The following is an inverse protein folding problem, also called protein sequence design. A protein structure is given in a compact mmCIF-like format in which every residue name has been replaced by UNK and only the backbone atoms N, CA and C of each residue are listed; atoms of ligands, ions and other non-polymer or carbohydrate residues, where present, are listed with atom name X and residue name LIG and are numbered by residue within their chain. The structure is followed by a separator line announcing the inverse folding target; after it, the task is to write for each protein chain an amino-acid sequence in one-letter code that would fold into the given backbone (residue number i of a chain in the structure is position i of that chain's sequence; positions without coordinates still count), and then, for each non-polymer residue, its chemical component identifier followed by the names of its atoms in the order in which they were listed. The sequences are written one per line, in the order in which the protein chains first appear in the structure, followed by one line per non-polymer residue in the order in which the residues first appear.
data_IF_897686745810
#
_entry.id   IF_897686745810
#
_cell.length_a   1.000
_cell.length_b   1.000
_cell.length_c   1.000
_cell.angle_alpha   90.00
_cell.angle_beta   90.00
_cell.angle_gamma   90.00
#
_symmetry.space_group_name_H-M   'P 1'
#
loop_
_entity.id
_entity.type
_entity.pdbx_description
1 polymer ?
#
# COMPACT_ATOMS: atom_id res chain seq x y z
N UNK A 1 -24.76 5.16 35.78
CA UNK A 1 -24.15 5.56 34.29
C UNK A 1 -23.25 6.47 33.69
N UNK A 2 -21.96 6.20 33.79
CA UNK A 2 -20.59 7.29 33.65
C UNK A 2 -21.16 7.80 32.10
N UNK A 3 -21.25 9.11 31.81
CA UNK A 3 -20.87 9.43 30.65
C UNK A 3 -20.01 9.16 29.96
N UNK A 4 -20.02 8.40 28.42
CA UNK A 4 -19.33 8.33 27.29
C UNK A 4 -17.89 9.45 27.29
N UNK A 5 -16.59 9.05 27.31
CA UNK A 5 -16.00 10.05 27.77
C UNK A 5 -16.02 10.49 26.70
N UNK A 6 -15.54 12.27 26.64
CA UNK A 6 -15.52 13.37 25.53
C UNK A 6 -14.66 12.82 24.67
N UNK A 7 -14.93 12.80 23.12
CA UNK A 7 -14.02 12.45 21.86
C UNK A 7 -13.61 13.86 22.24
N UNK A 8 -11.61 14.15 22.06
CA UNK A 8 -11.05 15.25 21.62
C UNK A 8 -11.05 15.53 20.45
N UNK A 9 -10.69 16.96 20.03
CA UNK A 9 -10.58 17.51 18.59
C UNK A 9 -9.22 18.35 18.75
N UNK A 10 -8.48 18.08 17.85
CA UNK A 10 -7.17 19.03 17.51
C UNK A 10 -7.89 20.54 17.02
N UNK A 11 -6.70 21.50 17.56
CA UNK A 11 -7.28 22.77 17.10
C UNK A 11 -6.86 22.91 15.17
N UNK A 12 -5.68 22.40 14.72
CA UNK A 12 -5.31 21.98 13.58
C UNK A 12 -5.04 20.66 13.71
N UNK A 13 -5.42 20.48 12.12
CA UNK A 13 -5.34 18.95 11.64
C UNK A 13 -4.30 18.66 11.28
N UNK A 14 -3.73 17.49 12.94
CA UNK A 14 -2.48 17.23 12.66
C UNK A 14 -1.92 16.12 11.31
N UNK A 15 -0.48 15.90 10.60
CA UNK A 15 -0.10 15.57 9.97
C UNK A 15 1.51 15.34 10.30
N UNK A 16 1.66 13.78 10.26
CA UNK A 16 3.12 13.14 10.57
C UNK A 16 3.27 13.10 9.45
N UNK A 17 4.50 13.18 9.34
CA UNK A 17 5.60 12.60 7.97
C UNK A 17 6.79 12.11 8.97
N UNK A 18 6.47 10.46 8.27
CA UNK A 18 8.01 9.67 9.23
C UNK A 18 8.46 9.47 7.18
N UNK A 19 9.41 8.41 7.89
CA UNK A 19 10.42 8.54 7.15
C UNK A 19 9.88 6.70 6.43
N UNK A 20 10.35 5.56 7.53
CA UNK A 20 9.58 4.52 7.21
C UNK A 20 8.34 4.34 7.56
N UNK A 21 7.67 3.60 6.65
CA UNK A 21 5.80 3.65 6.80
C UNK A 21 5.83 3.13 8.43
N UNK A 22 5.79 1.97 9.36
CA UNK A 22 5.70 1.54 9.83
C UNK A 22 5.95 2.58 11.14
N UNK A 23 6.42 3.60 11.11
CA UNK A 23 6.74 4.58 12.23
C UNK A 23 5.41 5.17 12.36
N UNK A 24 4.45 4.91 11.61
CA UNK A 24 3.04 6.22 11.31
C UNK A 24 2.09 5.52 12.54
N UNK A 25 2.62 4.26 13.42
CA UNK A 25 2.12 3.33 14.36
C UNK A 25 2.17 4.08 15.33
N UNK A 26 3.22 4.35 16.08
CA UNK A 26 3.54 5.70 17.18
C UNK A 26 2.12 6.67 17.05
N UNK A 27 2.26 7.57 16.58
CA UNK A 27 1.13 8.68 15.87
C UNK A 27 -0.16 8.49 16.43
N UNK A 28 -0.30 7.08 15.68
CA UNK A 28 -1.71 6.51 15.67
C UNK A 28 -2.01 6.15 17.15
N UNK A 29 -1.69 5.34 17.50
CA UNK A 29 -1.50 5.09 19.09
C UNK A 29 -1.34 6.08 19.91
N UNK A 30 -0.82 7.29 19.99
CA UNK A 30 -1.05 8.51 20.65
C UNK A 30 -1.96 8.97 20.39
N UNK A 31 -2.69 9.53 19.22
CA UNK A 31 -3.78 9.73 18.77
C UNK A 31 -4.96 9.09 19.47
N UNK A 32 -5.28 7.36 19.79
CA UNK A 32 -6.09 6.68 20.14
C UNK A 32 -5.61 7.25 21.92
N UNK A 33 -4.27 6.80 22.56
CA UNK A 33 -4.25 7.14 23.76
C UNK A 33 -4.57 8.72 24.28
N UNK A 34 -4.89 9.58 23.43
CA UNK A 34 -5.07 10.73 23.93
C UNK A 34 -6.54 10.90 23.59
N UNK A 35 -7.48 10.17 23.13
CA UNK A 35 -8.85 10.02 22.64
C UNK A 35 -9.43 11.10 21.93
N UNK A 36 -8.21 11.38 20.65
CA UNK A 36 -8.57 12.00 19.17
C UNK A 36 -9.20 10.52 18.44
N UNK A 37 -8.76 9.66 18.11
CA UNK A 37 -9.18 8.75 17.76
C UNK A 37 -9.41 7.56 19.16
N UNK A 38 -10.86 6.95 18.17
CA UNK A 38 -11.75 5.53 19.00
C UNK A 38 -10.35 4.58 19.52
N UNK A 39 -11.08 4.04 20.53
CA UNK A 39 -10.32 2.70 20.69
C UNK A 39 -10.53 1.79 19.70
N UNK A 40 -11.38 1.74 19.22
CA UNK A 40 -11.55 0.16 18.42
C UNK A 40 -12.79 0.88 17.29
N UNK A 41 -13.10 -0.24 16.11
CA UNK A 41 -13.65 0.60 14.87
C UNK A 41 -13.22 1.36 14.27
N UNK A 42 -11.81 1.61 14.30
CA UNK A 42 -11.21 2.93 13.11
C UNK A 42 -11.34 2.57 11.79
N UNK A 43 -11.48 3.31 11.43
CA UNK A 43 -11.41 3.57 9.69
C UNK A 43 -10.42 3.95 9.40
N UNK A 44 -9.68 3.28 7.70
CA UNK A 44 -8.44 3.91 7.61
C UNK A 44 -8.64 4.17 5.94
N UNK A 45 -8.14 5.13 5.07
CA UNK A 45 -8.27 5.81 3.89
C UNK A 45 -6.57 4.92 3.72
N UNK A 46 -6.66 4.55 3.22
CA UNK A 46 -4.98 4.01 2.75
C UNK A 46 -4.34 4.57 1.27
N UNK A 47 -3.76 5.24 0.92
CA UNK A 47 -3.21 5.23 -0.59
C UNK A 47 -1.44 5.38 -1.07
N UNK A 48 -1.15 4.24 -1.49
CA UNK A 48 -0.09 3.68 -1.56
C UNK A 48 0.06 2.50 -2.74
N UNK A 49 0.86 2.34 -2.57
CA UNK A 49 1.67 1.02 -4.34
C UNK A 49 1.44 -0.16 -3.47
N UNK A 50 1.78 -0.01 -2.08
CA UNK A 50 1.56 -1.34 -1.68
C UNK A 50 0.29 -1.51 -0.71
N UNK A 51 0.11 -3.23 -0.28
CA UNK A 51 -1.40 -2.76 0.69
C UNK A 51 -1.08 -2.74 2.37
N UNK A 52 0.34 -2.99 2.52
CA UNK A 52 0.67 -2.98 4.16
C UNK A 52 0.03 -4.03 4.73
N UNK A 53 -0.56 -5.02 4.49
CA UNK A 53 -1.27 -6.12 5.24
C UNK A 53 -0.52 -7.55 5.72
N UNK A 54 1.28 -7.14 5.14
CA UNK A 54 1.21 -8.71 5.58
C UNK A 54 1.37 -8.54 7.15
N UNK A 55 2.00 -9.97 8.25
CA UNK A 55 2.14 -10.09 9.09
C UNK A 55 3.49 -10.55 9.36
N UNK A 56 4.80 -10.59 10.30
CA UNK A 56 6.00 -11.06 10.53
C UNK A 56 5.47 -12.56 11.02
N UNK A 57 6.07 -14.07 10.07
CA UNK A 57 5.41 -15.06 10.61
C UNK A 57 5.49 -15.66 11.58
N UNK A 58 6.98 -15.31 12.62
CA UNK A 58 7.10 -15.00 13.98
C UNK A 58 6.25 -14.15 14.75
N UNK A 59 5.60 -13.76 14.68
CA UNK A 59 5.25 -12.47 15.24
C UNK A 59 3.78 -13.34 16.67
N UNK A 60 4.61 -13.30 17.60
CA UNK A 60 3.75 -13.48 18.86
C UNK A 60 2.93 -12.98 18.87
N UNK A 61 1.56 -13.71 19.02
CA UNK A 61 0.42 -12.66 19.09
C UNK A 61 0.53 -11.45 20.59
N UNK A 62 0.78 -12.30 21.84
CA UNK A 62 0.97 -11.58 22.67
C UNK A 62 2.10 -9.98 22.58
N UNK A 63 2.95 -10.36 21.66
CA UNK A 63 3.91 -9.21 21.21
C UNK A 63 2.73 -7.89 21.38
N UNK A 64 1.69 -8.06 20.16
CA UNK A 64 0.82 -7.04 19.78
C UNK A 64 0.49 -5.82 21.33
N UNK A 65 0.56 -6.48 22.29
CA UNK A 65 0.08 -5.91 23.14
C UNK A 65 1.03 -5.01 24.25
N UNK A 66 2.51 -5.49 23.87
CA UNK A 66 3.53 -5.07 24.62
C UNK A 66 4.28 -4.06 23.46
N UNK A 67 4.42 -2.49 23.89
CA UNK A 67 4.61 -1.71 22.82
C UNK A 67 6.43 -1.84 22.36
N UNK A 68 6.84 -2.37 23.47
CA UNK A 68 8.01 -2.32 22.64
C UNK A 68 8.36 -3.40 21.89
N UNK A 69 7.95 -4.46 22.12
CA UNK A 69 8.02 -5.94 21.40
C UNK A 69 7.23 -5.35 19.95
N UNK A 70 6.42 -5.15 20.23
CA UNK A 70 5.52 -4.73 18.91
C UNK A 70 6.22 -3.83 17.73
N UNK A 71 6.64 -2.71 18.06
CA UNK A 71 7.48 -2.17 17.50
C UNK A 71 8.60 -2.58 17.36
N UNK A 72 9.66 -3.47 17.92
CA UNK A 72 10.72 -3.95 17.17
C UNK A 72 10.09 -4.84 16.22
N UNK A 73 9.24 -5.20 16.00
CA UNK A 73 8.95 -6.82 15.34
C UNK A 73 8.16 -5.99 13.92
N UNK A 74 7.26 -4.71 13.95
CA UNK A 74 7.13 -3.82 12.72
C UNK A 74 7.93 -3.69 11.89
N UNK A 75 7.55 -3.95 10.63
CA UNK A 75 8.63 -3.36 9.28
C UNK A 75 7.52 -2.68 8.23
N UNK A 76 8.01 -1.71 7.17
CA UNK A 76 7.52 -1.51 5.89
C UNK A 76 5.78 -1.88 5.47
N UNK A 77 5.94 -3.33 5.44
CA UNK A 77 5.06 -3.94 4.53
C UNK A 77 4.02 -4.98 5.56
N UNK A 78 4.13 -4.15 7.21
CA UNK A 78 3.67 -5.23 8.34
C UNK A 78 2.61 -4.97 9.28
N UNK A 79 2.55 -3.31 9.00
CA UNK A 79 2.22 -2.47 10.16
C UNK A 79 0.67 -2.39 10.93
N UNK A 80 -0.41 -2.52 9.41
CA UNK A 80 -1.99 -2.39 9.98
C UNK A 80 -2.16 -3.59 10.60
N UNK A 81 -2.07 -4.92 9.84
CA UNK A 81 -2.58 -5.95 10.74
C UNK A 81 -2.50 -6.36 12.21
N UNK A 82 -1.11 -5.70 12.82
CA UNK A 82 -1.04 -5.74 14.60
C UNK A 82 -2.14 -5.25 15.13
N UNK A 83 -2.22 -3.90 14.09
CA UNK A 83 -3.37 -3.41 14.88
C UNK A 83 -5.16 -3.41 14.85
N UNK A 84 -5.19 -4.27 13.51
CA UNK A 84 -6.17 -5.20 13.02
C UNK A 84 -6.49 -6.07 14.49
N UNK A 85 -5.47 -6.84 15.00
CA UNK A 85 -5.27 -7.31 16.07
C UNK A 85 -5.50 -7.69 17.34
N UNK A 86 -5.22 -6.29 17.67
CA UNK A 86 -5.25 -5.51 18.77
C UNK A 86 -7.00 -4.80 18.80
N UNK A 87 -7.49 -5.19 17.97
CA UNK A 87 -9.28 -4.37 17.85
C UNK A 87 -8.97 -2.95 17.84
N UNK A 88 -8.07 -2.19 17.16
CA UNK A 88 -8.43 -1.05 16.97
C UNK A 88 -8.80 -0.44 15.45
N UNK A 89 -8.07 -0.90 14.35
CA UNK A 89 -8.91 -1.02 12.67
C UNK A 89 -9.55 -2.67 12.92
N UNK A 90 -10.44 -1.78 11.57
CA UNK A 90 -11.75 -2.79 11.49
C UNK A 90 -11.78 -2.66 9.58
N UNK A 91 -11.84 -1.71 9.52
CA UNK A 91 -11.67 -1.48 8.34
C UNK A 91 -10.84 -0.10 7.41
N UNK A 92 -10.36 -1.16 6.32
CA UNK A 92 -9.33 -0.21 5.40
C UNK A 92 -9.92 -0.31 4.31
N UNK A 93 -9.74 0.85 3.20
CA UNK A 93 -9.88 1.23 2.16
C UNK A 93 -8.57 1.88 1.21
N UNK A 94 -8.16 0.55 0.58
CA UNK A 94 -6.62 0.59 -0.16
C UNK A 94 -7.43 0.93 -1.28
N UNK A 95 -6.86 2.49 -1.66
CA UNK A 95 -6.81 3.17 -2.80
C UNK A 95 -5.15 2.52 -3.26
N UNK A 96 -5.20 1.90 -4.49
CA UNK A 96 -3.95 1.77 -5.11
C UNK A 96 -4.16 2.41 -6.67
N UNK A 97 -2.77 2.78 -7.23
CA UNK A 97 -2.64 3.34 -9.05
C UNK A 97 -2.73 2.08 -8.96
N UNK A 98 -2.95 2.08 -10.83
CA UNK A 98 -3.36 1.27 -11.85
C UNK A 98 -2.19 -0.03 -11.75
N UNK A 99 -0.62 0.21 -11.27
CA UNK A 99 0.67 -0.17 -11.61
C UNK A 99 0.56 -1.59 -10.53
N UNK A 100 -0.37 -1.30 -9.48
CA UNK A 100 -0.45 -1.98 -8.03
C UNK A 100 -1.51 -2.73 -7.93
N UNK A 101 -0.77 -4.22 -8.12
CA UNK A 101 -2.20 -5.34 -8.70
C UNK A 101 -2.06 -6.74 -7.40
N UNK A 102 -1.62 -6.49 -6.24
CA UNK A 102 -0.77 -7.22 -4.99
C UNK A 102 -2.73 -7.84 -4.94
N UNK A 103 -3.60 -6.99 -4.44
CA UNK A 103 -4.62 -7.59 -3.96
C UNK A 103 -5.47 -7.06 -5.12
N UNK A 104 -6.54 -8.22 -5.50
CA UNK A 104 -7.72 -7.85 -6.77
C UNK A 104 -8.33 -6.76 -5.72
N UNK A 105 -9.27 -6.08 -7.09
CA UNK A 105 -10.09 -4.76 -6.88
C UNK A 105 -11.33 -5.50 -6.07
N UNK A 106 -12.03 -5.01 -5.13
CA UNK A 106 -13.04 -5.12 -4.64
C UNK A 106 -13.25 -5.44 -2.86
N UNK A 107 -13.83 -5.80 -2.73
CA UNK A 107 -14.25 -5.95 -1.06
C UNK A 107 -14.50 -7.39 -0.37
N UNK A 108 -13.12 -7.49 0.41
CA UNK A 108 -12.32 -8.49 1.05
C UNK A 108 -12.80 -8.36 2.69
N UNK A 109 -13.61 -9.74 2.75
CA UNK A 109 -13.72 -10.09 4.38
C UNK A 109 -12.93 -11.38 5.15
N UNK A 110 -11.79 -11.08 5.92
CA UNK A 110 -11.62 -11.83 6.54
C UNK A 110 -11.22 -11.83 8.62
N UNK A 111 -11.02 -12.48 8.97
CA UNK A 111 -10.44 -12.24 10.41
C UNK A 111 -9.43 -12.60 10.52
N UNK A 112 -8.51 -11.62 11.23
CA UNK A 112 -6.91 -11.63 12.17
C UNK A 112 -7.12 -12.20 13.34
N UNK A 113 -6.20 -13.16 14.29
CA UNK A 113 -6.47 -13.55 15.28
C UNK A 113 -5.22 -14.72 15.78
N UNK A 114 -5.14 -14.89 16.74
CA UNK A 114 -3.85 -16.29 17.12
C UNK A 114 -4.40 -17.45 16.63
N UNK A 115 -3.79 -18.01 15.54
CA UNK A 115 -3.47 -19.56 15.46
C UNK A 115 -3.44 -20.01 16.90
N UNK A 116 -4.27 -21.10 16.99
CA UNK A 116 -4.16 -21.89 18.01
C UNK A 116 -2.47 -23.25 18.50
N UNK A 117 -2.08 -23.66 16.95
CA UNK A 117 -1.37 -24.32 16.98
C UNK A 117 0.20 -23.82 17.21
N UNK A 118 0.29 -22.10 16.43
CA UNK A 118 1.74 -21.70 16.39
C UNK A 118 1.46 -20.27 17.57
N UNK A 119 0.72 -19.99 18.15
CA UNK A 119 -0.14 -19.02 19.04
C UNK A 119 0.71 -17.58 18.43
N UNK A 120 1.15 -18.00 16.68
CA UNK A 120 1.51 -16.26 16.11
C UNK A 120 0.04 -16.08 15.69
N UNK A 121 0.17 -14.65 14.81
CA UNK A 121 -0.57 -13.99 14.43
C UNK A 121 -1.00 -14.52 12.99
N UNK A 122 -2.38 -15.17 12.55
CA UNK A 122 -2.81 -15.39 11.25
C UNK A 122 -4.06 -14.80 10.84
N UNK A 123 -4.44 -14.95 9.62
CA UNK A 123 -5.62 -14.15 8.99
C UNK A 123 -6.25 -15.19 8.00
N UNK A 124 -7.71 -14.97 7.92
CA UNK A 124 -8.70 -16.64 6.76
C UNK A 124 -8.70 -15.51 5.68
N UNK A 125 -8.34 -14.55 5.14
CA UNK A 125 -7.87 -14.49 3.69
C UNK A 125 -7.68 -15.37 2.68
N UNK A 126 -7.68 -15.41 1.84
CA UNK A 126 -7.83 -16.45 0.83
C UNK A 126 -7.21 -15.88 -0.48
N UNK A 127 -6.69 -14.35 -0.86
CA UNK A 127 -6.19 -13.77 -1.86
C UNK A 127 -4.81 -14.40 -1.59
N UNK A 128 -3.84 -14.15 -3.06
CA UNK A 128 -3.11 -14.59 -3.50
C UNK A 128 -1.65 -14.39 -2.28
N UNK A 129 -1.92 -13.11 -1.85
CA UNK A 129 -0.99 -12.20 -1.12
C UNK A 129 -1.12 -13.00 0.43
N UNK A 130 -2.26 -13.41 0.73
CA UNK A 130 -1.71 -13.99 2.12
C UNK A 130 -1.27 -15.63 2.19
N UNK A 131 -1.81 -16.25 1.27
CA UNK A 131 -1.13 -17.63 0.87
C UNK A 131 0.44 -17.76 0.73
N UNK A 132 0.86 -16.70 -0.81
CA UNK A 132 2.52 -16.41 -0.67
C UNK A 132 3.22 -16.54 0.51
N UNK A 133 3.00 -15.51 1.48
CA UNK A 133 3.43 -15.86 2.94
C UNK A 133 3.11 -16.40 4.10
N UNK A 134 2.38 -17.52 3.49
CA UNK A 134 1.61 -18.64 4.32
C UNK A 134 1.63 -17.87 5.97
N UNK A 135 0.46 -17.07 5.32
CA UNK A 135 -0.50 -16.20 6.72
C UNK A 135 -1.85 -16.65 6.94
N UNK A 136 -2.34 -17.60 5.75
CA UNK A 136 -3.55 -18.02 5.65
C UNK A 136 -3.99 -19.27 7.09
N UNK A 137 -4.72 -19.42 7.52
CA UNK A 137 -5.50 -20.43 8.55
C UNK A 137 -6.73 -20.37 8.26
N UNK A 138 -7.40 -21.97 8.53
CA UNK A 138 -8.67 -21.80 8.82
C UNK A 138 -9.82 -21.52 9.84
N UNK A 139 -10.68 -20.71 9.39
CA UNK A 139 -11.21 -20.10 11.07
C UNK A 139 -11.53 -20.58 11.91
N UNK A 140 -11.61 -22.33 12.51
CA UNK A 140 -11.75 -22.81 13.15
C UNK A 140 -10.27 -23.40 13.88
N UNK A 141 -9.36 -22.62 13.45
CA UNK A 141 -7.91 -22.75 13.93
C UNK A 141 -7.32 -21.48 14.50
N UNK A 142 -8.52 -20.32 14.53
CA UNK A 142 -8.29 -18.87 14.79
C UNK A 142 -8.95 -18.67 15.92
N UNK A 143 -8.43 -18.30 17.06
CA UNK A 143 -9.01 -17.54 18.41
C UNK A 143 -8.64 -16.58 18.59
N UNK A 144 -9.59 -15.32 19.56
CA UNK A 144 -10.12 -14.69 19.58
C UNK A 144 -9.50 -13.33 18.38
N UNK A 145 -10.51 -13.90 17.02
CA UNK A 145 -10.92 -13.75 15.54
C UNK A 145 -10.91 -12.04 15.85
N UNK A 146 -10.35 -11.37 14.93
CA UNK A 146 -11.25 -9.78 14.55
C UNK A 146 -11.34 -9.21 13.78
N UNK A 147 -12.88 -9.20 13.17
CA UNK A 147 -13.19 -8.98 12.16
C UNK A 147 -12.50 -8.03 10.96
N UNK A 148 -12.29 -8.36 10.18
CA UNK A 148 -11.44 -6.95 9.04
C UNK A 148 -12.07 -7.15 7.48
N UNK A 149 -12.57 -6.12 7.22
CA UNK A 149 -13.04 -5.10 5.88
C UNK A 149 -11.64 -4.77 5.33
N UNK A 150 -11.67 -5.36 4.18
CA UNK A 150 -10.59 -4.27 2.83
C UNK A 150 -11.09 -3.88 1.78
N UNK A 151 -11.39 -2.61 1.16
CA UNK A 151 -11.64 -2.29 0.51
C UNK A 151 -10.94 -1.52 -0.55
N UNK A 152 -10.66 -2.75 -1.93
CA UNK A 152 -9.50 -2.85 -2.78
C UNK A 152 -10.23 -1.64 -3.70
N UNK A 153 -9.19 -0.61 -4.13
CA UNK A 153 -9.98 0.31 -4.90
C UNK A 153 -9.24 0.64 -5.85
N UNK A 154 -9.17 1.20 -7.26
CA UNK A 154 -8.25 1.42 -7.91
C UNK A 154 -8.51 3.09 -8.52
N UNK A 155 -7.45 3.68 -8.09
CA UNK A 155 -7.42 5.23 -8.70
C UNK A 155 -6.68 5.35 -9.95
N UNK A 156 -7.63 5.72 -11.01
CA UNK A 156 -6.57 5.91 -12.26
C UNK A 156 -5.95 7.69 -12.48
N UNK A 157 -5.13 8.23 -13.13
CA UNK A 157 -4.65 9.50 -12.86
C UNK A 157 -6.11 9.99 -13.80
N UNK A 158 -6.15 11.52 -13.30
CA UNK A 158 -7.64 11.93 -13.94
C UNK A 158 -7.04 13.30 -15.00
N UNK A 159 -7.39 12.93 -16.47
CA UNK A 159 -7.66 13.28 -17.65
C UNK A 159 -8.18 14.51 -17.59
N UNK A 160 -7.94 15.97 -17.08
CA UNK A 160 -8.21 16.81 -17.82
C UNK A 160 -8.60 17.00 -19.09
N UNK A 161 -10.23 16.85 -19.36
CA UNK A 161 -10.82 16.90 -20.37
C UNK A 161 -10.95 18.84 -20.86
N UNK A 162 -10.98 19.46 -21.94
CA UNK A 162 -10.20 20.61 -22.03
C UNK A 162 -11.66 21.65 -21.90
N UNK A 163 -13.06 20.82 -20.93
CA UNK A 163 -13.96 21.56 -20.44
C UNK A 163 -13.87 22.27 -18.87
N UNK A 164 -12.98 21.99 -18.01
CA UNK A 164 -12.75 22.43 -17.06
C UNK A 164 -12.05 23.55 -16.69
N UNK A 165 -11.36 23.78 -17.88
CA UNK A 165 -10.51 25.55 -18.01
C UNK A 165 -11.89 26.66 -17.93
N UNK A 166 -13.04 26.42 -18.31
CA UNK A 166 -14.28 27.63 -17.94
C UNK A 166 -14.64 27.96 -16.29
N UNK A 167 -14.50 26.87 -15.47
CA UNK A 167 -14.99 26.73 -14.52
C UNK A 167 -14.21 27.71 -13.37
N UNK A 168 -12.57 28.16 -13.49
CA UNK A 168 -11.76 28.87 -12.66
C UNK A 168 -12.17 30.69 -13.54
N UNK A 169 -12.49 30.70 -14.91
CA UNK A 169 -12.70 31.56 -15.52
C UNK A 169 -14.58 32.49 -14.67
N UNK A 170 -15.42 31.51 -14.69
CA UNK A 170 -16.58 32.20 -14.39
C UNK A 170 -17.20 32.56 -12.96
N UNK A 171 -15.38 32.27 -11.96
CA UNK A 171 -15.78 33.04 -10.75
C UNK A 171 -14.73 34.50 -10.68
N UNK A 172 -14.01 34.68 -11.64
CA UNK A 172 -13.73 35.95 -12.13
C UNK A 172 -14.36 37.07 -12.79
N UNK A 173 -15.15 36.31 -13.62
CA UNK A 173 -15.76 37.37 -14.11
C UNK A 173 -17.61 37.92 -13.44
N UNK A 174 -17.92 38.19 -12.45
CA UNK A 174 -18.71 38.38 -11.49
C UNK A 174 -18.31 40.17 -11.50
N UNK A 175 -18.17 40.70 -12.06
CA UNK A 175 -18.18 42.13 -12.03
C UNK A 175 -18.26 42.77 -13.11
N UNK A 176 -19.24 43.42 -14.05
CA UNK A 176 -19.75 44.20 -14.73
C UNK A 176 -20.63 43.93 -15.61
N UNK A 177 -21.74 45.08 -15.39
CA UNK A 177 -23.33 45.05 -16.22
C UNK A 177 -23.31 45.53 -17.35
N UNK A 178 -24.25 45.32 -17.76
CA UNK A 178 -25.40 45.64 -19.39
C UNK A 178 -24.52 45.27 -20.33
N UNK A 179 -26.26 45.22 -20.96
CA UNK A 179 -26.55 44.94 -22.53
C UNK A 179 -27.07 46.18 -23.29
N UNK A 180 -27.18 46.82 -24.47
CA UNK A 180 -28.50 45.58 -25.00
C UNK A 180 -27.34 44.98 -26.68
N UNK A 181 -28.67 44.61 -27.91
CA UNK A 181 -29.15 44.84 -28.38
C UNK A 181 -28.55 44.10 -29.93
N UNK A 182 -30.12 43.76 -30.76
CA UNK A 182 -29.86 43.55 -32.34
C UNK A 182 -29.35 42.14 -33.33
N UNK A 183 -30.36 41.14 -33.46
CA UNK A 183 -30.75 40.47 -34.81
C UNK A 183 -29.76 39.92 -35.47
N UNK A 184 -30.26 38.67 -36.15
CA UNK A 184 -30.41 38.49 -37.06
C UNK A 184 -30.85 36.87 -37.55
N UNK A 185 -31.22 36.74 -38.51
CA UNK A 185 -31.58 35.25 -38.80
C UNK A 185 -30.10 34.37 -39.97
N UNK A 186 -30.80 32.89 -40.02
CA UNK A 186 -30.34 32.02 -41.19
C UNK A 186 -30.60 31.05 -41.12
N UNK A 187 -31.61 30.29 -41.49
CA UNK A 187 -31.63 28.91 -42.27
C UNK A 187 -30.66 28.47 -43.05
N UNK A 188 -30.18 27.12 -43.78
CA UNK A 188 -31.01 25.83 -43.66
C UNK A 188 -30.34 24.35 -44.43
N UNK A 189 -30.78 23.70 -44.28
CA UNK A 189 -30.27 21.90 -44.65
C UNK A 189 -29.02 21.82 -44.43
N UNK A 190 -29.17 20.24 -44.46
CA UNK A 190 -30.16 19.32 -45.17
C UNK A 190 -29.24 18.24 -45.73
N UNK A 191 -28.89 16.81 -45.29
CA UNK A 191 -28.91 15.83 -45.91
C UNK A 191 -28.40 14.69 -45.52
N UNK A 192 -28.80 14.07 -45.37
CA UNK A 192 -28.60 12.28 -44.88
C UNK A 192 -27.96 10.96 -45.26
N UNK A 193 -26.78 10.28 -44.50
CA UNK A 193 -26.45 9.02 -44.05
C UNK A 193 -25.97 7.95 -45.20
N UNK A 194 -24.94 7.27 -45.22
CA UNK A 194 -25.39 6.05 -44.65
C UNK A 194 -23.91 5.87 -43.86
N UNK A 195 -24.71 4.98 -42.77
CA UNK A 195 -23.92 3.63 -42.21
C UNK A 195 -22.21 2.66 -42.63
N UNK A 196 -21.29 3.16 -42.04
CA UNK A 196 -20.52 2.04 -42.29
C UNK A 196 -20.32 1.34 -40.47
N UNK A 197 -20.41 -0.35 -40.45
CA UNK A 197 -20.08 -0.50 -38.72
C UNK A 197 -18.67 -0.21 -38.45
N UNK A 198 -18.29 -0.25 -36.96
CA UNK A 198 -17.16 -0.80 -36.64
C UNK A 198 -17.27 -1.48 -34.97
N UNK A 199 -16.85 -2.61 -35.15
CA UNK A 199 -16.15 -3.24 -33.90
C UNK A 199 -16.74 -2.26 -32.72
N UNK A 200 -17.34 -3.00 -31.59
CA UNK A 200 -17.83 -2.90 -29.96
C UNK A 200 -15.91 -3.58 -29.44
N UNK A 201 -15.38 -2.52 -29.00
CA UNK A 201 -14.46 -2.27 -28.34
C UNK A 201 -15.02 -1.70 -26.95
N UNK A 202 -14.31 -2.62 -26.43
CA UNK A 202 -15.02 -2.04 -24.39
C UNK A 202 -14.83 -0.70 -24.12
N UNK A 203 -15.71 -0.22 -24.24
CA UNK A 203 -15.56 1.68 -23.37
C UNK A 203 -14.89 1.45 -22.30
N UNK A 204 -14.11 1.91 -22.02
CA UNK A 204 -13.22 2.29 -20.71
C UNK A 204 -13.95 3.08 -20.60
N UNK A 205 -14.42 3.73 -19.30
CA UNK A 205 -15.83 4.33 -18.46
C UNK A 205 -14.17 5.59 -18.65
N UNK A 206 -15.38 6.83 -18.19
CA UNK A 206 -14.73 8.20 -18.54
C UNK A 206 -13.99 8.83 -17.07
N UNK A 207 -12.66 9.34 -17.03
CA UNK A 207 -12.44 9.01 -15.50
C UNK A 207 -13.00 9.94 -14.36
N UNK A 208 -14.31 10.78 -14.71
CA UNK A 208 -15.42 11.06 -13.94
C UNK A 208 -16.20 9.99 -13.93
N UNK A 209 -16.77 9.18 -14.35
CA UNK A 209 -17.47 7.77 -13.55
C UNK A 209 -16.48 6.88 -13.04
N UNK A 210 -15.18 6.43 -13.32
CA UNK A 210 -14.74 5.89 -12.22
C UNK A 210 -14.13 6.93 -11.22
N UNK A 211 -14.13 7.89 -11.23
CA UNK A 211 -13.68 8.68 -9.63
C UNK A 211 -15.43 8.61 -8.85
N UNK A 212 -16.47 8.70 -9.70
CA UNK A 212 -17.77 8.54 -8.62
C UNK A 212 -17.90 7.50 -8.74
N UNK A 213 -17.41 6.30 -8.70
CA UNK A 213 -17.35 4.77 -8.18
C UNK A 213 -16.81 4.80 -7.60
N UNK A 214 -15.13 4.99 -7.36
CA UNK A 214 -14.55 5.21 -6.08
C UNK A 214 -15.09 5.83 -4.96
N UNK A 215 -15.61 6.70 -5.09
CA UNK A 215 -16.19 8.02 -4.17
C UNK A 215 -17.32 6.89 -3.80
N UNK A 216 -18.32 6.46 -4.24
CA UNK A 216 -19.54 5.86 -4.04
C UNK A 216 -18.99 4.34 -3.03
N UNK A 217 -17.65 3.61 -3.43
CA UNK A 217 -17.20 2.59 -2.57
C UNK A 217 -16.97 2.98 -1.04
N UNK A 218 -15.81 4.68 -1.20
CA UNK A 218 -15.81 5.05 -0.31
C UNK A 218 -16.70 5.82 0.77
N UNK A 219 -17.96 6.22 0.00
CA UNK A 219 -19.11 6.71 1.32
C UNK A 219 -20.13 5.79 1.63
N UNK A 220 -19.45 4.53 0.68
CA UNK A 220 -20.44 3.24 1.76
C UNK A 220 -19.57 2.92 2.96
N UNK A 221 -18.57 3.27 2.85
CA UNK A 221 -18.04 2.53 4.11
C UNK A 221 -17.62 4.33 5.09
N UNK A 222 -17.55 5.03 4.79
CA UNK A 222 -17.33 5.99 5.72
C UNK A 222 -18.58 6.81 5.73
N UNK A 223 -19.23 6.91 6.66
CA UNK A 223 -20.31 7.78 7.02
C UNK A 223 -20.04 8.93 7.80
N UNK A 224 -20.91 10.26 7.49
CA UNK A 224 -20.32 11.81 7.49
C UNK A 224 -20.25 12.27 8.76
N UNK A 225 -20.25 11.49 9.76
CA UNK A 225 -19.57 11.63 10.97
C UNK A 225 -18.36 10.92 11.57
N UNK A 226 -17.94 9.84 11.07
CA UNK A 226 -17.05 8.60 11.52
C UNK A 226 -15.73 9.38 11.32
N UNK A 227 -14.85 8.89 12.49
CA UNK A 227 -13.37 9.47 12.61
C UNK A 227 -12.96 8.31 11.69
N UNK A 228 -11.86 8.87 11.10
CA UNK A 228 -11.20 7.97 10.11
C UNK A 228 -9.35 8.72 9.85
N UNK A 229 -8.68 7.50 9.52
CA UNK A 229 -7.37 8.40 9.28
C UNK A 229 -7.24 8.47 8.00
N UNK A 230 -6.66 9.33 7.46
CA UNK A 230 -5.91 9.48 6.01
C UNK A 230 -4.35 8.88 6.24
N UNK A 231 -4.33 7.79 5.33
CA UNK A 231 -2.93 7.14 5.95
C UNK A 231 -2.38 7.16 4.04
N UNK A 232 -1.06 7.94 3.75
CA UNK A 232 -0.40 7.73 2.56
C UNK A 232 0.78 7.74 2.57
N UNK A 233 1.20 6.98 1.47
CA UNK A 233 2.57 6.36 0.71
C UNK A 233 2.84 7.53 -0.15
N UNK A 234 4.27 8.52 -0.22
CA UNK A 234 4.31 9.68 -1.57
C UNK A 234 4.51 7.55 -2.46
N UNK A 235 4.88 6.78 -2.50
CA UNK A 235 5.18 5.96 -3.54
C UNK A 235 4.16 5.40 -4.65
N UNK A 236 2.46 5.79 -3.84
CA UNK A 236 1.12 5.90 -4.14
C UNK A 236 1.67 6.75 -5.82
N UNK A 237 2.31 7.73 -5.85
CA UNK A 237 3.02 8.75 -6.83
C UNK A 237 3.43 8.41 -8.19
N UNK A 238 4.60 7.89 -7.49
CA UNK A 238 5.63 7.19 -7.87
C UNK A 238 6.48 6.24 -7.43
N UNK A 239 6.32 4.73 -7.84
CA UNK A 239 6.97 3.81 -7.11
C UNK A 239 8.21 3.37 -8.03
N UNK A 240 9.06 2.59 -7.47
CA UNK A 240 10.07 1.87 -7.69
C UNK A 240 10.11 0.19 -6.98
N UNK A 241 10.85 -0.83 -7.70
CA UNK A 241 10.86 -1.81 -7.03
C UNK A 241 12.96 -1.82 -6.89
N UNK A 242 13.21 -1.56 -6.10
CA UNK A 242 14.84 -1.11 -5.52
C UNK A 242 15.23 -2.51 -5.92
N UNK A 243 15.01 -3.90 -6.10
CA UNK A 243 16.05 -4.81 -6.40
C UNK A 243 15.72 -5.39 -7.82
N UNK A 244 14.90 -4.24 -8.40
CA UNK A 244 15.57 -4.10 -10.01
C UNK A 244 16.86 -3.68 -10.24
N UNK A 245 17.18 -2.66 -9.57
CA UNK A 245 18.73 -2.07 -9.58
C UNK A 245 19.32 -2.87 -9.09
N UNK A 246 19.21 -3.84 -8.30
CA UNK A 246 20.73 -4.42 -7.41
C UNK A 246 20.92 -5.57 -8.10
N UNK A 247 20.28 -6.40 -9.32
CA UNK A 247 20.31 -7.84 -9.72
C UNK A 247 19.85 -7.95 -10.93
N UNK A 248 21.10 -8.56 -11.63
CA UNK A 248 21.03 -8.80 -13.08
C UNK A 248 19.23 -9.25 -13.68
N UNK A 249 19.03 -9.02 -15.06
CA UNK A 249 17.70 -9.89 -15.23
C UNK A 249 17.77 -11.80 -15.16
N UNK A 250 19.14 -12.02 -15.11
CA UNK A 250 19.34 -13.56 -15.11
C UNK A 250 19.71 -13.87 -13.18
N UNK A 251 20.01 -13.20 -12.94
CA UNK A 251 20.04 -13.20 -11.00
C UNK A 251 18.42 -13.25 -10.60
N UNK A 252 17.79 -12.42 -11.06
CA UNK A 252 16.62 -12.12 -11.00
C UNK A 252 15.57 -13.28 -11.25
N UNK A 253 15.82 -13.77 -13.06
CA UNK A 253 15.07 -14.53 -13.14
C UNK A 253 15.06 -16.65 -12.75
N UNK A 254 16.64 -16.65 -12.07
CA UNK A 254 16.79 -17.37 -11.12
C UNK A 254 16.11 -17.56 -9.43
N UNK A 255 15.94 -15.94 -9.26
CA UNK A 255 15.28 -16.14 -7.89
C UNK A 255 13.36 -16.46 -8.35
N UNK A 256 13.13 -15.76 -9.11
CA UNK A 256 12.07 -16.41 -9.32
C UNK A 256 11.73 -17.38 -9.52
N UNK A 257 12.80 -18.37 -10.05
CA UNK A 257 12.71 -19.67 -10.06
C UNK A 257 12.69 -20.62 -8.40
N UNK A 258 13.66 -20.02 -7.74
CA UNK A 258 13.72 -20.40 -6.52
C UNK A 258 12.35 -19.93 -5.56
N UNK A 259 11.72 -18.92 -5.87
CA UNK A 259 10.94 -18.94 -4.73
C UNK A 259 9.30 -18.84 -5.56
N UNK A 260 9.50 -18.77 -6.83
CA UNK A 260 8.16 -19.46 -7.23
C UNK A 260 6.87 -19.79 -6.47
N UNK A 261 5.63 -19.28 -6.62
CA UNK A 261 4.87 -19.58 -5.33
C UNK A 261 3.63 -20.28 -6.56
N UNK A 262 3.24 -21.50 -5.97
CA UNK A 262 2.13 -21.96 -6.72
C UNK A 262 0.88 -22.35 -6.16
N UNK A 263 0.10 -21.19 -6.76
CA UNK A 263 -1.44 -20.33 -6.44
C UNK A 263 -2.33 -21.70 -6.51
N UNK A 264 -3.21 -21.78 -5.83
CA UNK A 264 -4.43 -22.33 -5.96
C UNK A 264 -5.52 -22.09 -6.90
N UNK A 265 -6.41 -22.81 -7.54
CA UNK A 265 -7.24 -22.51 -8.34
C UNK A 265 -8.65 -21.36 -7.41
N UNK A 266 -9.08 -20.40 -8.27
CA UNK A 266 -9.88 -19.55 -7.45
C UNK A 266 -11.29 -20.01 -6.97
N UNK A 267 -11.74 -21.62 -6.95
CA UNK A 267 -12.74 -22.10 -6.51
C UNK A 267 -12.13 -23.16 -5.50
N UNK A 268 -10.50 -23.18 -5.04
CA UNK A 268 -9.91 -23.82 -4.24
C UNK A 268 -10.75 -23.95 -2.79
N UNK A 269 -10.89 -25.41 -1.99
CA UNK A 269 -11.30 -25.89 -0.89
C UNK A 269 -10.45 -25.67 0.22
N UNK A 270 -11.03 -24.95 1.07
CA UNK A 270 -9.93 -24.91 2.73
C UNK A 270 -9.16 -26.53 2.66
N UNK A 271 -9.40 -27.75 2.33
CA UNK A 271 -8.03 -28.40 2.51
C UNK A 271 -7.26 -28.65 1.10
N UNK A 272 -7.14 -27.69 0.30
CA UNK A 272 -6.68 -27.14 -0.90
C UNK A 272 -6.10 -25.96 -0.34
N UNK A 273 -6.28 -25.04 0.65
CA UNK A 273 -5.66 -24.07 0.34
C UNK A 273 -4.88 -24.54 1.98
N UNK A 274 -5.02 -25.11 2.43
CA UNK A 274 -4.31 -25.26 3.72
C UNK A 274 -2.77 -26.55 2.91
N UNK A 275 -3.00 -27.26 2.31
CA UNK A 275 -2.06 -28.10 1.25
C UNK A 275 -0.79 -27.20 0.78
N UNK A 276 -1.54 -25.90 0.02
CA UNK A 276 -1.31 -24.98 -0.90
C UNK A 276 -0.33 -24.00 0.37
N UNK A 277 -0.25 -23.82 1.47
CA UNK A 277 0.21 -22.88 2.37
C UNK A 277 1.44 -23.69 3.19
N UNK A 278 0.82 -25.07 3.34
CA UNK A 278 2.08 -25.95 4.26
C UNK A 278 2.48 -26.66 3.15
N UNK A 279 3.20 -26.57 1.83
CA UNK A 279 3.91 -26.61 0.81
C UNK A 279 4.83 -25.01 0.84
N UNK A 280 3.71 -24.22 1.17
CA UNK A 280 4.71 -22.61 0.38
C UNK A 280 5.35 -22.35 2.01
N UNK A 281 5.20 -22.93 3.40
CA UNK A 281 5.46 -22.97 4.63
C UNK A 281 6.92 -23.65 3.92
N UNK A 282 6.82 -24.88 3.91
CA UNK A 282 8.00 -25.84 3.92
C UNK A 282 9.17 -24.89 2.95
N UNK A 283 8.68 -24.36 1.66
CA UNK A 283 9.96 -23.92 0.47
C UNK A 283 10.16 -22.58 1.13
N UNK A 284 9.63 -21.89 1.92
CA UNK A 284 10.06 -20.59 2.63
C UNK A 284 11.08 -21.00 3.74
N UNK A 285 10.75 -22.25 4.39
CA UNK A 285 11.92 -22.61 5.67
C UNK A 285 12.75 -23.23 4.80
N UNK A 286 13.06 -23.68 3.56
CA UNK A 286 13.95 -24.42 3.25
C UNK A 286 14.86 -23.38 2.57
N UNK A 287 14.68 -22.49 1.68
CA UNK A 287 15.13 -21.29 1.88
C UNK A 287 15.59 -20.54 2.35
N UNK A 288 14.91 -20.21 3.87
CA UNK A 288 15.60 -19.82 4.86
C UNK A 288 16.99 -19.79 5.31
N UNK A 289 16.47 -21.41 5.83
CA UNK A 289 18.22 -22.16 6.00
C UNK A 289 19.28 -22.58 4.83
N UNK A 290 18.92 -22.39 3.83
CA UNK A 290 19.88 -21.97 2.63
C UNK A 290 20.64 -20.69 2.84
N UNK A 291 19.69 -19.91 2.80
CA UNK A 291 20.42 -18.26 2.85
C UNK A 291 21.33 -18.24 4.43
N UNK A 292 20.98 -19.04 5.32
CA UNK A 292 21.38 -18.82 6.48
C UNK A 292 22.93 -19.88 6.46
N UNK A 293 22.68 -20.77 6.15
CA UNK A 293 24.15 -21.48 5.47
C UNK A 293 25.47 -20.45 4.64
N UNK A 294 24.42 -20.15 3.67
CA UNK A 294 25.46 -19.48 2.82
C UNK A 294 26.15 -17.95 3.56
N UNK A 295 25.29 -17.71 4.80
CA UNK A 295 25.86 -16.35 5.66
C UNK A 295 26.85 -17.21 6.65
N UNK A 296 27.11 -18.39 7.09
CA UNK A 296 28.15 -18.76 7.76
C UNK A 296 29.04 -19.47 6.64
N UNK A 297 29.01 -20.32 5.45
CA UNK A 297 29.88 -20.70 4.56
C UNK A 297 29.10 -20.90 3.43
N UNK A 298 29.84 -19.90 2.40
CA UNK A 298 29.50 -20.22 0.77
C UNK A 298 30.76 -20.75 0.21
N UNK A 299 31.72 -21.69 0.62
CA UNK A 299 32.55 -22.21 0.10
C UNK A 299 31.71 -23.46 -1.12
N UNK A 300 32.67 -23.34 -1.99
CA UNK A 300 32.43 -24.89 -3.31
C UNK A 300 31.83 -26.17 -2.40
N UNK A 301 32.27 -26.46 -1.26
CA UNK A 301 31.62 -27.80 -0.56
C UNK A 301 30.70 -27.76 -0.01
N UNK A 302 30.24 -26.58 0.43
CA UNK A 302 28.46 -26.21 0.82
C UNK A 302 27.91 -25.78 -0.69
N UNK A 303 28.25 -25.53 -1.41
CA UNK A 303 27.06 -24.85 -2.63
C UNK A 303 27.01 -26.52 -3.25
N UNK A 304 28.19 -27.89 -3.28
CA UNK A 304 27.86 -28.71 -3.86
C UNK A 304 26.86 -29.58 -3.40
N UNK A 305 26.99 -29.49 -1.59
CA UNK A 305 25.94 -30.00 -0.73
C UNK A 305 24.77 -29.59 -0.98
N UNK A 306 24.24 -27.75 -1.10
CA UNK A 306 22.84 -27.11 -0.90
C UNK A 306 22.90 -27.42 -2.85
N UNK A 307 23.49 -27.93 -3.73
CA UNK A 307 23.06 -28.14 -5.41
C UNK A 307 22.13 -29.51 -4.92
N UNK A 308 22.49 -30.87 -4.17
CA UNK A 308 22.20 -31.72 -3.97
C UNK A 308 20.63 -31.99 -3.68
N UNK A 309 20.27 -30.88 -2.74
CA UNK A 309 18.89 -30.56 -2.55
C UNK A 309 17.89 -30.35 -4.15
N UNK A 310 16.51 -30.94 -3.95
CA UNK A 310 15.63 -31.11 -4.70
C UNK A 310 15.19 -29.37 -5.15
N UNK A 311 15.06 -28.99 -6.32
CA UNK A 311 14.62 -27.21 -6.65
C UNK A 311 15.96 -26.26 -6.07
N UNK A 312 16.99 -27.11 -5.88
CA UNK A 312 18.53 -26.20 -5.56
C UNK A 312 19.31 -25.78 -6.34
N UNK A 313 19.08 -26.07 -7.58
CA UNK A 313 20.14 -26.72 -8.62
C UNK A 313 20.55 -25.08 -9.28
N UNK A 314 19.62 -24.06 -9.21
CA UNK A 314 19.88 -22.61 -10.24
C UNK A 314 20.23 -21.83 -8.97
N UNK A 315 20.33 -22.57 -7.27
CA UNK A 315 20.95 -21.20 -6.62
C UNK A 315 22.38 -21.14 -6.52
N UNK A 316 23.17 -22.46 -7.23
CA UNK A 316 24.70 -22.40 -7.33
C UNK A 316 25.41 -21.31 -8.17
N UNK A 317 24.83 -21.06 -9.25
CA UNK A 317 24.48 -19.92 -10.32
C UNK A 317 24.66 -18.75 -9.80
N UNK A 318 23.27 -18.57 -9.02
CA UNK A 318 22.78 -17.41 -8.66
C UNK A 318 24.35 -16.95 -7.87
N UNK A 319 24.46 -17.81 -6.83
CA UNK A 319 25.66 -17.59 -5.94
C UNK A 319 27.23 -17.30 -6.64
N UNK A 320 27.44 -18.11 -7.67
CA UNK A 320 28.65 -17.89 -8.20
C UNK A 320 28.55 -16.23 -9.33
N UNK A 321 26.81 -16.08 -9.75
CA UNK A 321 26.94 -14.96 -10.53
C UNK A 321 27.36 -13.80 -9.24
N UNK A 322 26.56 -13.74 -8.24
CA UNK A 322 26.81 -12.62 -6.91
C UNK A 322 28.19 -12.79 -6.95
N UNK A 323 29.00 -13.72 -6.62
CA UNK A 323 30.16 -13.56 -6.11
C UNK A 323 31.35 -13.02 -7.02
N UNK A 324 31.08 -13.24 -8.27
CA UNK A 324 31.48 -12.51 -9.57
C UNK A 324 31.59 -10.88 -9.46
N UNK A 325 30.70 -10.81 -9.03
CA UNK A 325 30.52 -8.76 -8.67
C UNK A 325 31.07 -8.51 -7.39
N UNK A 326 30.60 -9.23 -6.33
CA UNK A 326 30.93 -8.96 -5.19
C UNK A 326 31.63 -10.60 -4.03
N UNK A 327 32.96 -10.62 -4.02
CA UNK A 327 33.60 -11.22 -2.78
C UNK A 327 32.81 -11.98 -1.71
N UNK A 328 31.43 -10.80 -1.33
CA UNK A 328 31.24 -11.63 -0.40
C UNK A 328 29.75 -10.86 -0.14
N UNK A 329 28.98 -11.69 -1.22
CA UNK A 329 27.06 -11.33 -1.41
C UNK A 329 26.64 -10.96 0.36
N UNK A 330 25.75 -9.90 0.10
CA UNK A 330 24.88 -9.47 0.86
C UNK A 330 23.32 -10.95 0.88
N UNK A 331 23.64 -11.96 1.57
CA UNK A 331 22.76 -12.98 1.18
C UNK A 331 21.53 -12.61 1.82
N UNK A 332 21.15 -11.66 3.16
CA UNK A 332 20.23 -11.39 3.85
C UNK A 332 19.48 -10.79 2.65
N UNK A 333 19.86 -9.80 2.39
CA UNK A 333 18.97 -8.88 0.91
C UNK A 333 18.83 -9.65 -0.16
N UNK A 334 19.50 -10.48 -0.14
CA UNK A 334 19.42 -11.59 -1.70
C UNK A 334 17.89 -12.29 -1.46
N UNK A 335 17.97 -13.28 0.04
CA UNK A 335 16.91 -13.86 0.65
C UNK A 335 15.50 -13.02 0.58
N UNK A 336 15.47 -11.76 1.56
CA UNK A 336 14.57 -10.67 0.94
C UNK A 336 14.07 -10.38 -0.34
N UNK A 337 14.93 -10.02 -1.60
CA UNK A 337 14.47 -9.78 -2.89
C UNK A 337 13.91 -10.93 -3.59
N UNK A 338 14.27 -12.24 -2.89
CA UNK A 338 13.94 -13.64 -3.40
C UNK A 338 11.86 -14.11 -3.25
N UNK A 339 12.10 -13.23 -2.07
CA UNK A 339 10.78 -13.31 -0.56
C UNK A 339 9.48 -12.53 -1.68
N UNK A 340 10.25 -11.14 -2.75
CA UNK A 340 9.59 -10.11 -3.01
C UNK A 340 9.01 -10.59 -4.76
N UNK A 341 9.46 -12.07 -4.92
CA UNK A 341 9.80 -12.56 -6.73
C UNK A 341 9.15 -14.22 -6.89
N UNK A 342 7.99 -13.81 -6.18
CA UNK A 342 7.11 -15.27 -6.07
C UNK A 342 5.88 -15.66 -7.18
N UNK A 343 4.68 -14.99 -6.97
CA UNK A 343 3.70 -15.06 -8.54
C UNK A 343 3.31 -13.78 -8.71
N UNK A 344 3.90 -12.64 -7.84
CA UNK A 344 3.75 -11.25 -8.85
C UNK A 344 4.80 -10.39 -8.23
N UNK A 345 5.70 -9.74 -9.41
CA UNK A 345 6.61 -8.53 -8.96
C UNK A 345 5.89 -7.71 -8.04
N UNK A 346 7.31 -7.04 -6.97
CA UNK A 346 6.88 -5.84 -6.22
C UNK A 346 6.47 -4.47 -7.49
N UNK A 347 5.12 -3.68 -7.21
CA UNK A 347 4.91 -2.54 -8.10
C UNK A 347 6.32 -1.72 -8.69
N UNK A 348 6.53 -1.46 -9.70
CA UNK A 348 7.79 -0.57 -10.50
C UNK A 348 7.00 0.39 -11.09
N UNK A 349 6.55 1.43 -11.50
CA UNK A 349 6.09 2.69 -12.25
C UNK A 349 6.69 4.17 -11.74
N UNK A 350 8.02 4.23 -12.51
CA UNK A 350 8.70 5.87 -12.01
C UNK A 350 7.44 6.71 -13.04
N UNK A 351 6.67 7.53 -12.29
CA UNK A 351 5.72 8.42 -12.87
C UNK A 351 7.11 9.89 -13.15
N UNK A 352 6.11 10.04 -14.75
CA UNK A 352 6.80 11.57 -15.17
C UNK A 352 5.71 13.16 -14.28
N UNK A 353 6.36 14.08 -13.96
CA UNK A 353 5.69 14.88 -13.72
C UNK A 353 4.25 14.88 -13.71
N UNK A 354 4.14 14.92 -15.50
CA UNK A 354 2.83 15.62 -15.81
C UNK A 354 1.89 13.95 -15.21
N UNK A 355 1.94 13.14 -14.98
CA UNK A 355 1.52 11.97 -14.49
C UNK A 355 1.42 11.98 -12.99
N UNK A 356 1.94 12.45 -12.57
CA UNK A 356 2.36 12.56 -10.91
C UNK A 356 1.22 13.58 -10.70
N UNK A 357 1.13 14.77 -11.46
CA UNK A 357 -0.19 15.71 -11.45
C UNK A 357 -1.43 15.71 -11.76
N UNK A 358 -1.58 14.35 -12.71
CA UNK A 358 -2.64 13.66 -13.07
C UNK A 358 -3.63 12.59 -11.81
N UNK A 359 -2.38 12.26 -10.94
CA UNK A 359 -2.81 11.10 -10.01
C UNK A 359 -3.24 12.50 -8.78
N UNK A 360 -2.70 13.31 -8.51
CA UNK A 360 -2.63 14.40 -7.51
C UNK A 360 -3.79 14.71 -7.72
N UNK A 361 -4.54 15.07 -9.15
CA UNK A 361 -5.75 16.05 -9.58
C UNK A 361 -6.96 14.88 -9.32
N UNK A 362 -6.81 13.28 -9.53
CA UNK A 362 -7.42 12.55 -9.03
C UNK A 362 -7.30 12.25 -7.26
N UNK A 363 -6.75 11.96 -6.69
CA UNK A 363 -6.39 11.96 -5.13
C UNK A 363 -7.15 13.19 -4.62
N UNK A 364 -7.55 14.55 -5.34
CA UNK A 364 -8.49 15.41 -4.95
C UNK A 364 -9.76 15.49 -4.51
N UNK A 365 -9.81 14.60 -5.98
CA UNK A 365 -11.40 14.50 -6.72
C UNK A 365 -11.98 13.30 -5.36
N UNK A 366 -11.35 12.35 -5.55
CA UNK A 366 -11.69 11.37 -4.32
C UNK A 366 -11.84 12.03 -2.87
N UNK A 367 -10.99 13.01 -2.76
CA UNK A 367 -10.93 12.95 -1.02
C UNK A 367 -11.77 14.57 -0.40
N UNK A 368 -12.03 15.12 -1.86
CA UNK A 368 -12.98 16.01 -1.53
C UNK A 368 -14.46 15.42 -1.05
N UNK A 369 -15.15 15.15 -1.68
CA UNK A 369 -16.05 14.73 -0.72
C UNK A 369 -15.90 13.77 0.43
N UNK A 370 -15.47 13.45 0.91
CA UNK A 370 -14.92 12.44 2.12
C UNK A 370 -15.06 13.78 3.64
N UNK A 371 -15.50 13.14 4.51
CA UNK A 371 -15.67 13.89 5.97
C UNK A 371 -13.77 14.49 6.04
N UNK A 372 -13.40 15.48 6.90
CA UNK A 372 -12.36 15.71 7.50
C UNK A 372 -11.77 14.59 8.11
N UNK A 373 -10.55 14.24 7.68
CA UNK A 373 -9.72 12.93 8.64
C UNK A 373 -9.60 13.59 9.98
N UNK A 374 -9.29 12.93 10.90
CA UNK A 374 -9.16 13.16 12.59
C UNK A 374 -7.66 13.01 12.61
N UNK A 375 -7.13 12.06 11.78
CA UNK A 375 -5.40 12.21 11.25
C UNK A 375 -5.12 12.02 10.59
N UNK A 376 -3.91 12.41 9.87
CA UNK A 376 -3.44 12.59 8.63
C UNK A 376 -1.76 11.50 9.07
N UNK A 377 -0.99 10.58 8.43
CA UNK A 377 0.12 10.28 8.43
C UNK A 377 0.70 10.03 6.64
N UNK A 378 1.58 10.59 6.48
CA UNK A 378 2.77 10.23 5.31
C UNK A 378 4.19 9.42 5.61
N UNK A 379 3.93 8.49 5.09
CA UNK A 379 5.05 8.24 4.58
C UNK A 379 5.99 8.42 3.83
N UNK A 380 7.33 8.86 3.63
CA UNK A 380 8.22 8.89 2.27
C UNK A 380 8.53 8.13 1.43
N UNK A 381 9.01 6.85 2.12
CA UNK A 381 9.54 5.48 1.35
C UNK A 381 10.83 6.05 0.55
N UNK A 382 11.70 7.07 1.16
CA UNK A 382 12.69 7.34 0.02
C UNK A 382 14.12 6.96 0.49
N UNK A 383 13.82 6.78 1.36
CA UNK A 383 15.55 6.01 2.32
C UNK A 383 15.48 4.06 1.70
N UNK A 384 14.40 3.73 1.82
CA UNK A 384 14.23 2.43 0.91
C UNK A 384 13.94 2.35 -0.46
N UNK A 385 14.21 3.51 -0.83
CA UNK A 385 14.09 4.07 -2.50
C UNK A 385 12.70 2.95 -3.14
N UNK A 386 11.72 2.78 -2.59
CA UNK A 386 9.92 2.70 -2.83
C UNK A 386 9.73 3.98 -3.70
N UNK A 387 9.88 4.54 -3.21
CA UNK A 387 9.58 6.48 -3.50
C UNK A 387 10.98 6.78 -4.04
N UNK A 388 10.71 7.70 -5.57
CA UNK A 388 12.17 8.00 -5.91
C UNK A 388 12.49 9.22 -5.10
N UNK A 389 13.89 8.88 -4.74
CA UNK A 389 14.59 10.15 -3.90
C UNK A 389 14.64 11.89 -4.71
N UNK A 390 14.34 11.48 -5.92
CA UNK A 390 14.54 12.76 -6.65
C UNK A 390 13.33 12.96 -7.02
N UNK A 391 11.93 12.69 -6.74
CA UNK A 391 10.81 13.02 -6.69
C UNK A 391 9.82 12.89 -5.23
N UNK A 392 10.61 12.95 -3.92
CA UNK A 392 9.91 12.64 -3.24
C UNK A 392 9.64 14.06 -2.50
N UNK A 393 10.67 14.85 -2.60
CA UNK A 393 10.26 16.59 -2.36
C UNK A 393 9.25 16.68 -2.48
N UNK A 394 9.35 16.91 -4.28
CA UNK A 394 8.40 17.62 -4.81
C UNK A 394 6.80 17.08 -4.94
N UNK A 395 6.67 15.80 -4.49
CA UNK A 395 5.32 15.16 -4.10
C UNK A 395 4.95 15.66 -3.05
N UNK A 396 5.53 15.13 -1.63
CA UNK A 396 5.48 15.72 -0.56
C UNK A 396 4.81 17.05 -0.56
N UNK A 397 5.85 18.01 -0.93
CA UNK A 397 4.98 19.48 -0.92
C UNK A 397 3.42 19.68 -2.22
N UNK A 398 3.39 19.10 -2.53
CA UNK A 398 2.27 18.77 -3.90
C UNK A 398 1.25 18.26 -2.94
N UNK A 399 1.21 16.95 -1.89
CA UNK A 399 0.38 16.62 -1.34
C UNK A 399 -0.27 17.31 -0.30
N UNK A 400 0.74 17.79 0.44
CA UNK A 400 0.57 19.08 1.58
C UNK A 400 -0.11 19.80 1.08
N UNK A 401 -0.39 20.78 0.07
CA UNK A 401 -0.93 22.06 -0.55
C UNK A 401 -2.27 21.42 -0.43
N UNK A 402 -2.45 20.41 -1.21
CA UNK A 402 -3.77 19.45 -1.52
C UNK A 402 -4.50 19.37 -0.05
N UNK A 403 -4.20 18.62 0.59
CA UNK A 403 -4.54 18.58 1.95
C UNK A 403 -4.58 20.11 2.63
N UNK A 404 -4.15 21.03 2.26
CA UNK A 404 -4.55 22.56 3.06
C UNK A 404 -5.11 22.74 2.30
N UNK A 405 -5.90 22.64 0.98
CA UNK A 405 -6.76 23.43 0.08
C UNK A 405 -8.12 22.88 0.68
N UNK A 406 -7.76 20.97 0.77
CA UNK A 406 -9.47 20.26 1.43
C UNK A 406 -9.80 20.85 2.71
N UNK A 407 -8.82 20.63 3.79
CA UNK A 407 -8.88 20.56 4.80
C UNK A 407 -8.32 21.91 6.02
N UNK A 408 -7.91 22.98 5.36
CA UNK A 408 -7.60 23.97 5.97
C UNK A 408 -6.45 23.90 6.69
N UNK A 409 -5.84 24.79 7.91
CA UNK A 409 -4.61 24.94 8.50
C UNK A 409 -4.56 23.36 8.91
N UNK A 410 -3.24 22.87 8.49
CA UNK A 410 -2.56 21.81 8.72
C UNK A 410 -1.48 21.94 10.28
N UNK A 411 -1.52 21.07 10.69
CA UNK A 411 0.00 20.97 12.11
C UNK A 411 0.95 19.83 11.46
N UNK A 412 1.98 20.51 10.54
CA UNK A 412 2.56 19.19 10.07
C UNK A 412 3.51 19.02 10.59
N UNK A 413 3.90 17.81 11.22
CA UNK A 413 5.41 17.59 12.12
C UNK A 413 6.38 16.68 11.10
N UNK A 414 7.66 16.67 11.19
CA UNK A 414 8.46 15.53 10.03
C UNK A 414 9.24 15.28 10.84
N UNK A 415 8.85 13.89 11.04
CA UNK A 415 9.86 13.27 12.22
C UNK A 415 11.52 13.07 11.47
N UNK A 416 11.07 13.00 10.24
CA UNK A 416 12.55 12.13 9.57
C UNK A 416 13.14 13.48 9.53
N UNK A 417 13.07 14.98 9.32
CA UNK A 417 14.02 15.72 9.98
C UNK A 417 14.87 15.87 11.56
N UNK A 418 14.56 15.04 12.38
CA UNK A 418 15.05 14.95 13.65
C UNK A 418 16.01 13.98 13.71
N UNK A 419 15.79 12.67 13.13
CA UNK A 419 16.85 11.44 13.01
C UNK A 419 17.83 12.00 12.91
N UNK A 420 18.11 13.27 11.57
CA UNK A 420 19.37 13.85 10.77
C UNK A 420 20.02 14.22 11.82
N UNK A 421 19.35 14.61 12.92
CA UNK A 421 20.13 15.60 13.89
C UNK A 421 20.95 15.13 14.78
N UNK A 422 20.54 14.04 15.26
CA UNK A 422 21.65 12.94 16.21
C UNK A 422 22.97 12.56 15.64
N UNK A 423 23.07 12.74 14.36
CA UNK A 423 24.67 12.38 13.72
C UNK A 423 25.94 13.25 14.19
N UNK A 424 25.06 14.99 14.50
CA UNK A 424 26.19 15.77 14.43
C UNK A 424 26.79 16.18 16.00
N UNK A 425 26.23 15.07 16.85
CA UNK A 425 26.72 16.02 18.54
C UNK A 425 27.64 15.13 19.32
N UNK A 426 28.63 14.18 18.25
CA UNK A 426 29.23 13.36 18.73
C UNK A 426 30.99 13.62 18.31
N UNK A 427 30.96 15.01 18.01
CA UNK A 427 32.89 14.75 18.28
C UNK A 427 33.35 16.37 18.77
N UNK A 428 33.65 16.29 19.96
CA UNK A 428 34.38 17.08 20.58
C UNK A 428 35.06 17.18 21.72
#
# INVERSE_FOLDING_TARGET
MKTPPVKRSYSKLPVWIVEDHHEVVQHIYRAIGSRHIPMKDIKMVHLDSHPDLLIPVSMAAHAVFDKETLFSELSIENWIMPMVYAGHVSHVAWLHPYWAQQIREGEHKMCVGRDTSTNTIRVTGTDDYFLSDALYVPAEQLEDGKPFHLSVIRVDPAHTSERNRDIDQQNAAKKSKLDPDLSSSGSCGGVSQPADGSSSTPETPSAEEATTSVIGSLLSVLKQDDPYILDIDLDFFSCKNPFKDMYTEEEYSILQELYSFERPREDADEETLCECVERRTRQLEDLEAVFADLLEDDSELTLERLADKPGMKSLVKLVCSLKSRNETPDYEMVHQAGLTCDYSELPHHVSSEAEIQQLMLAVRFVLQPLPKPTLITVSRSSLDEYCPPDQVDSIQSSVLKILETLFGSLDVHKEYEEASGESTSQSS
#
